data_IF_443165444322
#
_entry.id   IF_443165444322
#
_cell.length_a   1.000
_cell.length_b   1.000
_cell.length_c   1.000
_cell.angle_alpha   90.00
_cell.angle_beta   90.00
_cell.angle_gamma   90.00
#
_symmetry.space_group_name_H-M   'P 1'
#
loop_
_entity.id
_entity.type
_entity.pdbx_description
1 polymer ?
#
# COMPACT_ATOMS: atom_id res chain seq x y z
N UNK A 1 -9.44 4.48 23.48
CA UNK A 1 -8.63 3.96 21.96
C UNK A 1 -7.56 4.77 21.45
N UNK A 2 -7.96 6.19 21.39
CA UNK A 2 -7.54 7.45 20.69
C UNK A 2 -6.21 7.66 20.51
N UNK A 3 -5.24 7.04 21.98
CA UNK A 3 -4.03 7.17 21.63
C UNK A 3 -2.68 6.55 20.55
N UNK A 4 -3.18 5.13 20.56
CA UNK A 4 -3.01 4.23 19.73
C UNK A 4 -2.90 4.62 17.63
N UNK A 5 -4.16 5.40 17.67
CA UNK A 5 -4.11 5.72 15.77
C UNK A 5 -3.48 7.12 15.87
N UNK A 6 -3.54 8.08 17.03
CA UNK A 6 -2.56 9.28 16.56
C UNK A 6 -0.70 8.80 16.41
N UNK A 7 -0.46 7.75 17.35
CA UNK A 7 0.63 7.15 17.45
C UNK A 7 1.22 6.45 16.03
N UNK A 8 0.40 5.68 15.76
CA UNK A 8 1.00 4.90 14.24
C UNK A 8 0.72 6.43 12.94
N UNK A 9 0.78 7.16 13.06
CA UNK A 9 0.64 8.26 12.34
C UNK A 9 2.26 8.98 12.77
N UNK A 10 3.19 8.10 13.72
CA UNK A 10 4.05 8.64 14.07
C UNK A 10 5.39 7.76 13.02
N UNK A 11 4.71 6.84 13.24
CA UNK A 11 5.61 6.07 13.11
C UNK A 11 6.87 5.78 11.87
N UNK A 12 6.64 6.54 11.13
CA UNK A 12 8.08 6.97 10.57
C UNK A 12 9.00 7.85 10.86
N UNK A 13 8.10 8.69 11.83
CA UNK A 13 8.94 10.18 12.37
C UNK A 13 9.79 9.34 13.34
N UNK A 14 8.73 8.36 14.13
CA UNK A 14 9.78 7.65 15.48
C UNK A 14 11.02 6.79 14.79
N UNK A 15 11.16 6.33 13.34
CA UNK A 15 11.62 5.52 12.91
C UNK A 15 12.93 6.30 12.46
N UNK A 16 12.79 7.51 12.10
CA UNK A 16 14.19 8.58 11.60
C UNK A 16 14.48 8.94 12.96
N UNK A 17 13.87 9.13 14.30
CA UNK A 17 14.39 9.66 15.51
C UNK A 17 15.00 8.52 16.02
N UNK A 18 14.85 7.02 15.42
CA UNK A 18 15.62 6.05 16.15
C UNK A 18 14.90 5.25 17.61
N UNK A 19 13.98 6.05 17.83
CA UNK A 19 12.85 6.36 18.98
C UNK A 19 12.69 3.99 19.08
N UNK A 20 13.05 3.47 18.79
CA UNK A 20 12.61 1.89 18.80
C UNK A 20 11.88 1.34 20.48
N UNK A 21 11.88 2.42 21.49
CA UNK A 21 12.03 2.24 22.70
C UNK A 21 10.18 2.86 22.42
N UNK A 22 9.98 3.68 22.21
CA UNK A 22 8.73 4.20 22.46
C UNK A 22 7.71 3.55 21.20
N UNK A 23 8.33 2.93 19.63
CA UNK A 23 7.81 2.35 18.82
C UNK A 23 7.17 0.83 19.74
N UNK A 24 8.16 0.36 20.18
CA UNK A 24 8.16 -1.23 21.26
C UNK A 24 6.32 -0.88 22.03
N UNK A 25 6.41 0.00 22.43
CA UNK A 25 4.84 0.42 23.42
C UNK A 25 4.15 0.28 22.57
N UNK A 26 4.16 0.18 21.00
CA UNK A 26 2.48 0.34 20.51
C UNK A 26 2.39 -0.70 20.74
N UNK A 27 2.62 -2.01 20.72
CA UNK A 27 2.48 -3.54 20.48
C UNK A 27 2.21 -3.93 21.62
N UNK A 28 0.91 -4.77 21.45
CA UNK A 28 0.31 -5.50 22.61
C UNK A 28 1.10 -6.99 23.09
N UNK A 29 2.30 -7.22 22.29
CA UNK A 29 3.26 -8.40 23.03
C UNK A 29 4.39 -8.04 21.93
N UNK A 30 5.53 -8.81 21.64
CA UNK A 30 6.75 -8.48 21.20
C UNK A 30 6.08 -8.12 19.77
N UNK A 31 6.99 -7.44 19.60
CA UNK A 31 6.75 -6.40 18.07
C UNK A 31 7.15 -7.11 16.40
N UNK A 32 5.36 -7.53 15.98
CA UNK A 32 5.91 -8.01 14.48
C UNK A 32 5.30 -7.31 13.53
N UNK A 33 6.28 -7.09 12.38
CA UNK A 33 5.83 -6.34 11.38
C UNK A 33 6.26 -7.48 10.34
N UNK A 34 5.45 -6.81 9.06
CA UNK A 34 6.46 -7.22 7.96
C UNK A 34 6.61 -5.49 6.49
N UNK A 35 7.66 -6.33 6.07
CA UNK A 35 7.91 -4.61 5.08
C UNK A 35 8.72 -5.49 4.12
N UNK A 36 8.07 -4.89 2.78
CA UNK A 36 8.80 -5.42 1.49
C UNK A 36 10.38 -5.83 1.01
N UNK A 37 11.14 -4.99 1.99
CA UNK A 37 13.21 -5.15 2.10
C UNK A 37 13.67 -6.00 3.23
N UNK A 38 12.50 -6.13 4.42
CA UNK A 38 12.98 -7.42 5.40
C UNK A 38 12.02 -8.26 5.54
N UNK A 39 11.22 -8.52 4.82
CA UNK A 39 9.95 -9.28 5.16
C UNK A 39 9.84 -9.55 6.25
N UNK A 40 9.09 -10.57 7.34
CA UNK A 40 8.88 -10.72 8.44
C UNK A 40 9.95 -10.52 9.57
N UNK A 41 9.48 -9.91 10.58
CA UNK A 41 10.27 -9.55 11.60
C UNK A 41 9.54 -8.96 13.11
N UNK A 42 9.93 -10.46 13.68
CA UNK A 42 9.16 -11.11 14.87
C UNK A 42 10.45 -10.15 15.99
N UNK A 43 9.97 -10.00 17.16
CA UNK A 43 10.74 -9.96 18.47
C UNK A 43 11.40 -8.60 18.94
N UNK A 44 11.76 -8.61 19.92
CA UNK A 44 12.54 -7.03 20.37
C UNK A 44 13.86 -6.93 19.55
N UNK A 45 14.45 -7.98 20.00
CA UNK A 45 15.85 -7.79 19.39
C UNK A 45 15.92 -7.35 17.68
N UNK A 46 15.17 -8.40 17.15
CA UNK A 46 15.01 -7.89 15.92
C UNK A 46 14.01 -6.71 15.27
N UNK A 47 13.16 -6.31 16.00
CA UNK A 47 12.02 -5.01 15.41
C UNK A 47 13.85 -4.14 16.18
N UNK A 48 14.34 -3.96 17.09
CA UNK A 48 15.51 -2.91 17.77
C UNK A 48 16.36 -2.81 16.22
N UNK A 49 16.99 -3.94 16.03
CA UNK A 49 17.85 -4.03 14.56
C UNK A 49 17.06 -3.61 13.34
N UNK A 50 15.92 -3.72 12.93
CA UNK A 50 15.40 -3.20 12.03
C UNK A 50 14.97 -1.68 12.07
N UNK A 51 14.57 -1.02 12.92
CA UNK A 51 14.60 0.27 13.79
C UNK A 51 15.75 1.11 13.30
N UNK A 52 16.89 0.58 13.71
CA UNK A 52 18.38 0.86 13.54
C UNK A 52 18.66 1.10 11.91
N UNK A 53 18.77 0.07 11.82
CA UNK A 53 19.27 -0.03 10.05
C UNK A 53 18.10 0.82 9.24
N UNK A 54 16.44 1.13 9.74
CA UNK A 54 15.83 1.68 8.53
C UNK A 54 16.60 3.10 9.04
N UNK A 55 16.12 3.23 9.77
CA UNK A 55 16.91 4.82 10.48
C UNK A 55 18.28 5.57 10.09
N UNK A 56 19.41 4.31 10.17
CA UNK A 56 20.62 4.37 9.05
C UNK A 56 20.46 4.69 7.67
N UNK A 57 19.63 3.77 6.90
CA UNK A 57 19.22 4.37 5.54
C UNK A 57 18.69 5.33 4.91
N UNK A 58 17.57 5.76 6.13
CA UNK A 58 16.67 7.14 5.63
C UNK A 58 17.50 8.35 5.81
N UNK A 59 18.43 8.29 6.83
CA UNK A 59 19.39 9.52 7.55
C UNK A 59 20.34 9.64 6.14
N UNK A 60 20.63 8.54 5.60
CA UNK A 60 22.04 8.32 4.74
C UNK A 60 21.08 8.80 3.66
N UNK A 61 19.74 8.90 3.07
CA UNK A 61 18.96 9.64 2.23
C UNK A 61 18.11 10.72 2.44
N UNK A 62 18.88 11.66 3.02
CA UNK A 62 17.88 12.57 3.36
C UNK A 62 16.48 13.00 3.81
N UNK A 63 16.15 11.31 4.45
CA UNK A 63 14.86 11.50 3.93
C UNK A 63 13.85 12.24 4.99
N UNK A 64 12.28 12.72 4.45
CA UNK A 64 11.44 13.20 5.49
C UNK A 64 10.52 12.58 4.65
N UNK A 65 8.92 12.70 5.88
CA UNK A 65 7.76 12.18 5.75
C UNK A 65 6.34 13.03 5.68
N UNK A 66 5.77 12.74 4.79
CA UNK A 66 4.70 13.69 4.89
C UNK A 66 2.99 12.57 5.31
N UNK A 67 2.16 12.43 6.15
CA UNK A 67 1.11 11.98 5.98
C UNK A 67 0.15 12.51 4.71
N UNK A 68 0.12 11.33 4.07
CA UNK A 68 -0.64 12.08 2.66
C UNK A 68 -2.37 11.51 3.69
N UNK A 69 -2.72 10.90 4.26
CA UNK A 69 -4.50 9.78 4.31
C UNK A 69 -4.37 9.17 5.68
N UNK A 70 -5.45 8.85 6.32
CA UNK A 70 -5.61 7.87 7.08
C UNK A 70 -6.97 7.50 6.91
N UNK A 71 -6.93 6.24 7.07
CA UNK A 71 -8.27 5.38 7.16
C UNK A 71 -8.11 4.52 8.50
N UNK A 72 -9.37 4.90 9.57
CA UNK A 72 -9.87 4.45 10.73
C UNK A 72 -10.30 3.62 10.76
N UNK A 73 -10.63 1.77 11.19
CA UNK A 73 -11.65 1.71 12.05
C UNK A 73 -11.69 1.44 13.49
N UNK A 74 -12.20 0.67 13.64
CA UNK A 74 -11.93 0.07 15.06
C UNK A 74 -11.17 -0.79 15.68
N UNK A 75 -10.69 -1.61 14.97
CA UNK A 75 -9.83 -2.59 14.94
C UNK A 75 -8.64 -2.48 13.88
N UNK A 76 -8.60 -1.84 12.79
CA UNK A 76 -7.47 -1.40 12.20
C UNK A 76 -7.13 0.05 11.73
N UNK A 77 -6.04 0.29 11.09
CA UNK A 77 -6.03 1.66 10.96
C UNK A 77 -4.68 1.82 9.56
N UNK A 78 -4.97 2.52 8.51
CA UNK A 78 -4.11 2.25 7.72
C UNK A 78 -3.34 4.26 7.60
N UNK A 79 -2.27 3.93 7.16
CA UNK A 79 -1.62 4.99 7.14
C UNK A 79 -0.87 5.39 5.45
N UNK A 80 -1.37 6.48 4.94
CA UNK A 80 -0.75 6.43 3.82
C UNK A 80 0.54 8.05 3.98
N UNK A 81 1.71 7.30 3.56
CA UNK A 81 2.85 8.08 4.10
C UNK A 81 3.49 8.63 2.84
N UNK A 82 3.91 9.75 2.72
CA UNK A 82 4.71 9.80 1.10
C UNK A 82 6.30 9.85 1.76
N UNK A 83 7.39 9.09 1.62
CA UNK A 83 9.04 9.28 1.74
C UNK A 83 9.17 10.26 1.01
N UNK A 84 10.05 11.03 1.16
CA UNK A 84 10.87 12.18 0.16
C UNK A 84 12.06 11.39 0.19
N UNK A 85 12.78 11.09 -0.65
CA UNK A 85 14.09 10.19 -0.54
C UNK A 85 15.37 11.07 -1.59
N UNK A 86 16.58 10.91 -0.62
CA UNK A 86 17.83 11.82 -2.11
C UNK A 86 18.18 10.10 -2.16
N UNK A 87 18.42 10.19 -3.40
CA UNK A 87 19.19 8.49 -3.99
C UNK A 87 20.25 9.43 -5.00
N UNK A 88 21.33 8.60 -4.68
CA UNK A 88 22.72 9.23 -5.61
C UNK A 88 22.79 7.70 -6.49
N UNK A 89 22.61 8.26 -7.74
CA UNK A 89 22.66 7.60 -8.87
C UNK A 89 21.54 7.04 -9.96
N UNK A 90 21.50 6.54 -11.17
CA UNK A 90 21.86 8.18 -12.13
C UNK A 90 20.99 8.73 -12.93
N UNK A 91 19.82 8.57 -12.98
CA UNK A 91 18.71 9.43 -13.83
C UNK A 91 18.68 10.59 -13.28
N UNK A 92 18.44 11.59 -13.76
CA UNK A 92 18.16 13.08 -14.00
C UNK A 92 17.56 13.77 -12.39
N UNK A 93 16.98 12.48 -11.31
CA UNK A 93 16.03 13.43 -10.23
C UNK A 93 17.10 12.50 -9.24
N UNK A 94 17.76 13.41 -8.50
CA UNK A 94 18.23 12.69 -7.03
C UNK A 94 17.13 12.87 -6.17
N UNK A 95 15.89 13.46 -6.37
CA UNK A 95 14.56 13.15 -5.06
C UNK A 95 13.84 12.05 -5.49
N UNK A 96 13.17 11.14 -5.18
CA UNK A 96 12.45 10.26 -4.82
C UNK A 96 11.45 10.44 -4.05
N UNK A 97 10.03 10.33 -4.91
CA UNK A 97 8.85 10.55 -3.62
C UNK A 97 8.51 8.91 -4.09
N UNK A 98 8.82 8.43 -2.65
CA UNK A 98 7.82 7.04 -2.78
C UNK A 98 7.00 6.83 -1.64
N UNK A 99 5.64 6.70 -2.20
CA UNK A 99 4.17 5.93 -1.52
C UNK A 99 4.45 5.01 -0.59
N UNK A 100 3.97 5.04 0.44
CA UNK A 100 4.13 3.83 1.41
C UNK A 100 2.85 3.61 2.40
N UNK A 101 1.97 2.91 2.50
CA UNK A 101 0.97 2.35 3.47
C UNK A 101 1.78 1.45 4.07
N UNK A 102 1.10 2.05 5.69
CA UNK A 102 1.44 1.25 6.86
C UNK A 102 -0.05 0.83 7.25
N UNK A 103 -0.51 -0.18 7.24
CA UNK A 103 -1.25 -1.09 8.11
C UNK A 103 -1.42 -1.90 9.26
N UNK A 104 -2.25 -1.17 10.22
CA UNK A 104 -1.98 -2.20 11.84
C UNK A 104 -3.08 -2.58 11.81
N UNK A 105 -3.26 -3.80 12.78
CA UNK A 105 -4.25 -4.53 13.31
C UNK A 105 -4.53 -3.95 15.05
N UNK A 106 -5.54 -3.90 15.25
CA UNK A 106 -5.43 -3.26 16.72
C UNK A 106 -6.15 -4.54 17.37
N UNK A 107 -5.89 -4.56 18.40
CA UNK A 107 -6.73 -4.99 19.90
C UNK A 107 -6.37 -4.49 21.24
N UNK A 108 -7.29 -4.04 21.73
CA UNK A 108 -7.12 -3.77 23.28
C UNK A 108 -6.20 -1.96 23.32
N UNK A 109 -6.20 -1.53 21.70
CA UNK A 109 -6.00 -0.25 21.94
C UNK A 109 -3.94 -0.22 21.83
N UNK A 110 -3.78 -1.52 21.26
CA UNK A 110 -2.02 -1.69 20.75
C UNK A 110 -2.16 -3.14 19.47
N UNK A 111 -1.14 -2.92 19.07
CA UNK A 111 -0.70 -3.36 17.39
C UNK A 111 -0.69 -4.70 17.56
N UNK A 112 -1.74 -5.90 17.18
CA UNK A 112 -1.18 -7.10 17.00
C UNK A 112 -0.13 -7.28 15.79
N UNK A 113 -0.16 -6.59 14.39
CA UNK A 113 0.43 -6.67 13.36
C UNK A 113 0.62 -5.61 12.80
N UNK A 114 1.67 -4.99 12.40
CA UNK A 114 1.90 -3.80 11.23
C UNK A 114 2.54 -4.65 9.72
N UNK A 115 2.09 -4.24 8.72
CA UNK A 115 2.75 -4.35 7.64
C UNK A 115 2.95 -2.97 7.17
N UNK A 116 3.92 -2.44 6.18
CA UNK A 116 4.13 -1.62 5.47
C UNK A 116 3.92 -2.34 3.81
N UNK A 117 3.73 -1.14 3.07
CA UNK A 117 3.46 -1.67 1.94
C UNK A 117 4.09 -0.30 0.53
N UNK A 118 5.10 -0.85 -0.38
CA UNK A 118 5.77 0.09 -0.91
C UNK A 118 6.34 -0.38 -2.30
N UNK A 119 6.34 0.13 -3.48
CA UNK A 119 7.28 -0.78 -4.98
C UNK A 119 8.74 -0.32 -4.35
N UNK A 120 10.01 -1.32 -4.56
CA UNK A 120 10.78 -1.35 -4.38
C UNK A 120 11.33 -1.07 -5.77
N UNK A 121 10.78 -0.62 -6.69
CA UNK A 121 11.33 -0.27 -8.33
C UNK A 121 12.06 0.87 -8.21
N UNK A 122 11.32 1.95 -7.54
CA UNK A 122 12.16 3.96 -7.25
C UNK A 122 13.46 3.49 -6.12
N UNK A 123 14.14 2.10 -5.57
CA UNK A 123 14.56 2.12 -4.60
C UNK A 123 15.78 1.48 -5.35
N UNK A 124 15.33 0.43 -5.78
CA UNK A 124 16.81 -0.94 -6.68
C UNK A 124 16.69 -1.21 -8.10
N UNK A 125 16.06 -0.39 -8.63
CA UNK A 125 15.25 -0.36 -10.12
C UNK A 125 14.93 -1.48 -10.75
N UNK A 126 14.62 -2.42 -9.34
CA UNK A 126 14.05 -3.68 -9.76
C UNK A 126 12.97 -4.33 -8.50
N UNK A 127 11.65 -4.49 -8.82
CA UNK A 127 10.53 -5.42 -8.16
C UNK A 127 11.35 -6.33 -7.30
N UNK A 128 10.93 -6.60 -5.70
CA UNK A 128 11.24 -7.29 -4.80
C UNK A 128 9.96 -8.70 -4.76
N UNK A 129 9.75 -9.25 -5.17
CA UNK A 129 8.30 -10.48 -5.12
C UNK A 129 8.55 -10.84 -3.72
N UNK A 130 7.38 -10.57 -3.04
CA UNK A 130 6.70 -10.33 -1.85
C UNK A 130 5.97 -11.60 -1.76
N UNK A 131 5.94 -12.64 -1.02
CA UNK A 131 5.04 -13.69 -0.35
C UNK A 131 3.81 -13.40 -0.16
N UNK A 132 2.66 -14.18 -0.21
CA UNK A 132 1.53 -13.37 0.26
C UNK A 132 1.83 -13.39 1.74
N UNK A 133 0.93 -12.69 2.46
CA UNK A 133 1.55 -12.61 4.37
C UNK A 133 0.16 -12.61 5.06
N UNK A 134 -1.26 -12.66 4.25
CA UNK A 134 -2.28 -12.69 4.56
C UNK A 134 -2.80 -13.83 4.15
N UNK A 135 -4.07 -14.71 4.17
CA UNK A 135 -4.29 -15.51 3.86
C UNK A 135 -5.92 -14.93 2.86
N UNK A 136 -6.03 -15.43 1.52
CA UNK A 136 -7.29 -14.40 0.92
C UNK A 136 -8.61 -14.75 1.91
N UNK A 137 -9.73 -13.92 1.76
CA UNK A 137 -10.53 -14.04 2.24
C UNK A 137 -11.87 -14.38 0.57
N UNK A 138 -12.70 -15.88 0.73
CA UNK A 138 -14.26 -15.78 0.15
C UNK A 138 -15.10 -14.24 -0.07
N UNK A 139 -15.21 -13.86 1.18
CA UNK A 139 -16.00 -12.55 1.39
C UNK A 139 -15.55 -11.40 2.28
N UNK A 140 -15.62 -10.46 1.57
CA UNK A 140 -15.44 -9.15 2.36
C UNK A 140 -16.47 -7.96 2.41
N UNK A 141 -16.55 -6.96 3.56
CA UNK A 141 -17.47 -6.10 3.60
C UNK A 141 -16.77 -5.11 2.45
N UNK A 142 -17.44 -4.55 1.14
CA UNK A 142 -17.20 -3.46 0.60
C UNK A 142 -18.23 -2.84 -0.03
N UNK A 143 -18.08 -1.87 -0.65
CA UNK A 143 -18.93 -0.99 -0.97
C UNK A 143 -19.21 -1.90 -2.71
N UNK A 144 -20.17 -1.73 -2.87
CA UNK A 144 -20.74 -2.41 -4.44
C UNK A 144 -20.24 -2.31 -5.66
N UNK A 145 -19.56 -0.38 -5.90
CA UNK A 145 -18.91 -0.21 -6.82
C UNK A 145 -17.32 -1.26 -6.77
N UNK A 146 -16.43 -1.34 -5.89
CA UNK A 146 -15.24 -1.66 -5.07
C UNK A 146 -15.58 -3.23 -5.72
N UNK A 147 -16.27 -4.13 -5.62
CA UNK A 147 -16.86 -5.40 -5.50
C UNK A 147 -16.34 -5.61 -7.13
N UNK A 148 -17.72 -4.31 -7.81
CA UNK A 148 -17.88 -4.64 -9.07
C UNK A 148 -16.39 -4.14 -9.99
N UNK A 149 -16.10 -3.11 -9.58
CA UNK A 149 -14.30 -3.25 -9.76
C UNK A 149 -13.29 -4.37 -10.03
N UNK A 150 -13.15 -5.25 -8.98
CA UNK A 150 -12.66 -6.59 -8.36
C UNK A 150 -12.66 -7.53 -9.68
N UNK A 151 -14.27 -7.30 -10.16
CA UNK A 151 -15.09 -7.89 -11.23
C UNK A 151 -14.27 -8.02 -11.89
N UNK A 152 -14.43 -6.47 -11.90
CA UNK A 152 -14.53 -6.58 -13.73
C UNK A 152 -12.83 -6.14 -14.72
N UNK A 153 -12.26 -6.45 -13.59
CA UNK A 153 -10.63 -6.42 -13.36
C UNK A 153 -9.91 -7.32 -13.92
N UNK A 154 -11.07 -8.46 -13.01
CA UNK A 154 -10.10 -9.81 -12.85
C UNK A 154 -10.93 -10.61 -14.61
N UNK A 155 -11.91 -9.96 -14.90
CA UNK A 155 -12.87 -9.72 -16.57
C UNK A 155 -11.83 -8.88 -17.61
N UNK A 156 -10.97 -8.16 -17.11
CA UNK A 156 -10.31 -7.24 -18.14
C UNK A 156 -11.16 -6.32 -19.05
N UNK A 157 -12.60 -6.45 -18.33
CA UNK A 157 -13.82 -5.62 -18.92
C UNK A 157 -13.14 -3.97 -19.14
N UNK A 158 -12.31 -3.41 -19.55
CA UNK A 158 -11.83 -2.01 -19.86
C UNK A 158 -13.06 -0.92 -19.63
N UNK A 159 -14.12 -1.11 -20.41
CA UNK A 159 -14.78 0.02 -20.28
C UNK A 159 -16.24 -0.27 -19.22
N UNK A 160 -15.98 -1.22 -18.72
CA UNK A 160 -16.75 -1.58 -17.20
C UNK A 160 -16.04 -1.26 -15.95
N UNK A 161 -14.96 -1.10 -16.26
CA UNK A 161 -14.25 -0.61 -15.10
C UNK A 161 -13.71 0.76 -14.96
N UNK A 162 -14.06 1.36 -16.38
CA UNK A 162 -14.14 3.01 -16.58
C UNK A 162 -15.33 3.39 -16.24
N UNK A 163 -16.36 3.11 -16.28
CA UNK A 163 -17.97 3.47 -16.04
C UNK A 163 -17.83 3.45 -14.40
N UNK A 164 -17.35 2.67 -13.54
CA UNK A 164 -17.24 2.75 -11.90
C UNK A 164 -16.74 4.14 -11.50
N UNK A 165 -15.72 5.10 -12.24
CA UNK A 165 -14.92 6.06 -11.62
C UNK A 165 -15.76 7.17 -12.02
N UNK A 166 -15.57 8.44 -11.59
CA UNK A 166 -15.73 9.24 -11.17
C UNK A 166 -15.30 10.62 -12.56
N UNK A 167 -15.75 11.38 -12.94
CA UNK A 167 -15.33 12.05 -14.22
C UNK A 167 -13.58 12.62 -13.84
N UNK A 168 -13.65 13.40 -12.60
CA UNK A 168 -12.01 13.38 -12.51
C UNK A 168 -11.14 12.91 -11.72
N UNK A 169 -11.59 11.38 -11.60
CA UNK A 169 -10.72 10.14 -10.90
C UNK A 169 -9.78 10.18 -11.33
N UNK A 170 -8.35 9.61 -10.36
CA UNK A 170 -7.19 9.45 -11.20
C UNK A 170 -6.63 8.13 -9.99
N UNK A 171 -5.72 7.77 -10.69
CA UNK A 171 -5.02 6.63 -10.40
C UNK A 171 -3.53 6.53 -10.20
N UNK A 172 -2.90 6.54 -9.19
CA UNK A 172 -1.80 6.83 -8.89
C UNK A 172 -0.95 5.42 -8.97
N UNK A 173 -0.19 5.00 -9.99
CA UNK A 173 0.83 3.71 -9.90
C UNK A 173 2.04 3.38 -8.72
N UNK A 174 2.48 2.40 -8.12
CA UNK A 174 2.92 2.27 -7.34
C UNK A 174 4.92 3.09 -6.78
N UNK A 175 5.04 4.16 -8.13
CA UNK A 175 6.26 4.13 -8.48
C UNK A 175 6.18 5.84 -8.19
N UNK A 176 5.21 6.46 -7.42
CA UNK A 176 5.50 7.71 -7.38
C UNK A 176 4.37 8.61 -7.84
N UNK A 177 4.00 9.84 -7.73
CA UNK A 177 3.29 11.15 -7.81
C UNK A 177 3.74 11.51 -9.34
N UNK A 178 4.46 11.22 -9.98
CA UNK A 178 4.94 11.87 -11.32
C UNK A 178 4.56 10.53 -12.64
N UNK A 179 3.72 9.38 -11.83
CA UNK A 179 3.02 8.35 -12.60
C UNK A 179 1.61 8.38 -12.42
N UNK A 180 0.97 9.65 -12.12
CA UNK A 180 -0.32 9.96 -11.89
C UNK A 180 -1.15 9.20 -13.27
N UNK A 181 -2.61 9.40 -13.25
CA UNK A 181 -3.25 8.86 -14.43
C UNK A 181 -4.86 9.13 -13.90
N UNK A 182 -4.86 10.83 -14.31
CA UNK A 182 -5.85 11.50 -14.18
C UNK A 182 -6.87 12.12 -15.47
N UNK A 183 -8.16 11.78 -15.11
CA UNK A 183 -8.84 12.16 -15.53
C UNK A 183 -9.26 10.93 -16.65
N UNK A 184 -10.52 11.02 -17.66
CA UNK A 184 -11.08 9.74 -18.37
C UNK A 184 -9.85 9.17 -19.43
N UNK A 185 -9.51 9.80 -20.05
CA UNK A 185 -8.05 9.39 -21.00
C UNK A 185 -6.97 9.26 -20.94
N UNK A 186 -6.54 9.70 -19.51
CA UNK A 186 -5.45 9.28 -19.14
C UNK A 186 -5.52 7.60 -18.23
N UNK A 187 -7.21 7.68 -17.52
CA UNK A 187 -7.12 5.92 -17.29
C UNK A 187 -7.75 5.13 -18.25
N UNK A 188 -7.62 5.48 -19.40
CA UNK A 188 -8.21 4.89 -21.11
C UNK A 188 -7.01 4.14 -20.65
N UNK A 189 -5.99 4.94 -21.17
CA UNK A 189 -4.70 4.59 -21.89
C UNK A 189 -4.16 3.57 -20.67
N UNK A 190 -4.12 4.01 -19.44
CA UNK A 190 -3.58 3.18 -18.43
C UNK A 190 -4.14 1.91 -18.34
N UNK A 191 -5.76 1.43 -18.70
CA UNK A 191 -6.13 0.33 -18.48
C UNK A 191 -6.02 -0.53 -20.11
N UNK A 192 -5.87 -0.18 -20.91
CA UNK A 192 -5.66 -0.61 -22.03
C UNK A 192 -4.14 -1.12 -21.41
N UNK A 193 -2.93 -0.23 -21.17
CA UNK A 193 -1.76 -1.04 -20.62
C UNK A 193 -1.66 -2.10 -19.82
N UNK A 194 -2.56 -1.89 -18.72
CA UNK A 194 -2.77 -2.80 -17.98
C UNK A 194 -3.65 -3.83 -17.90
N UNK A 195 -4.16 -4.09 -19.00
CA UNK A 195 -5.38 -5.37 -19.11
C UNK A 195 -4.43 -5.84 -20.60
N UNK A 196 -3.88 -5.29 -21.60
CA UNK A 196 -3.33 -5.79 -23.01
C UNK A 196 -3.12 -7.00 -23.04
N UNK A 197 -2.81 -7.60 -21.79
CA UNK A 197 -2.44 -9.56 -21.62
C UNK A 197 -3.81 -9.64 -21.17
N UNK A 198 -4.43 -9.58 -20.76
CA UNK A 198 -6.13 -10.11 -20.07
C UNK A 198 -6.28 -9.18 -18.49
N UNK A 199 -7.33 -9.70 -17.81
CA UNK A 199 -8.03 -9.56 -16.96
C UNK A 199 -7.09 -9.41 -15.64
N UNK A 200 -6.49 -8.96 -14.23
CA UNK A 200 -5.85 -9.10 -13.19
C UNK A 200 -6.51 -10.20 -12.22
N UNK A 201 -5.87 -10.88 -11.81
CA UNK A 201 -6.72 -12.01 -10.29
C UNK A 201 -5.94 -10.84 -9.02
N UNK A 202 -6.38 -9.88 -8.89
CA UNK A 202 -6.60 -9.70 -6.86
C UNK A 202 -6.87 -10.32 -5.94
N UNK A 203 -7.22 -11.20 -5.72
CA UNK A 203 -7.63 -12.17 -4.50
C UNK A 203 -7.76 -11.26 -3.27
N UNK A 204 -8.95 -10.85 -2.66
CA UNK A 204 -8.88 -10.11 -1.19
C UNK A 204 -8.39 -10.87 -0.29
N UNK A 205 -7.50 -10.03 0.69
CA UNK A 205 -7.04 -10.51 2.24
C UNK A 205 -7.96 -10.24 3.27
N UNK A 206 -8.27 -8.50 3.17
CA UNK A 206 -8.95 -7.83 4.03
C UNK A 206 -8.75 -6.70 3.54
N UNK A 207 -10.06 -6.08 4.01
CA UNK A 207 -10.60 -4.66 3.98
C UNK A 207 -10.55 -3.85 5.32
N UNK A 208 -10.22 -2.45 4.93
CA UNK A 208 -10.67 -1.09 5.80
C UNK A 208 -11.31 -0.31 5.44
N UNK A 209 -12.66 0.07 5.67
CA UNK A 209 -13.16 1.01 5.26
C UNK A 209 -13.88 1.75 6.33
N UNK A 210 -13.64 3.32 6.23
CA UNK A 210 -14.31 4.01 7.09
C UNK A 210 -15.52 4.97 6.67
N UNK A 211 -15.92 4.04 5.30
CA UNK A 211 -16.64 5.32 4.79
C UNK A 211 -16.99 6.10 3.27
N UNK A 212 -15.54 6.52 3.43
CA UNK A 212 -14.93 6.79 2.45
C UNK A 212 -13.97 6.70 1.92
N UNK A 213 -13.43 6.02 2.47
CA UNK A 213 -11.65 5.24 1.99
C UNK A 213 -11.86 3.75 2.30
N UNK A 214 -11.52 3.31 1.00
CA UNK A 214 -11.33 1.42 1.26
C UNK A 214 -9.60 1.23 1.03
N UNK A 215 -9.20 0.45 2.08
CA UNK A 215 -8.44 0.17 2.20
C UNK A 215 -7.98 -1.65 1.66
N UNK A 216 -7.56 -2.33 0.83
CA UNK A 216 -7.44 -3.40 0.40
C UNK A 216 -6.09 -4.63 0.22
N UNK A 217 -6.02 -5.22 1.27
CA UNK A 217 -4.65 -5.94 0.84
C UNK A 217 -4.77 -7.05 -0.07
N UNK A 218 -4.62 -7.60 -0.95
CA UNK A 218 -4.37 -8.56 -1.78
C UNK A 218 -3.49 -9.49 -2.12
N UNK A 219 -3.90 -10.42 -2.69
CA UNK A 219 -2.75 -11.63 -3.05
C UNK A 219 -3.07 -11.54 -4.91
N UNK A 220 -1.98 -11.07 -5.52
CA UNK A 220 -2.10 -11.52 -6.97
C UNK A 220 -0.95 -13.02 -7.13
N UNK A 221 -1.82 -13.62 -8.18
CA UNK A 221 -1.10 -14.50 -8.31
C UNK A 221 -1.45 -14.94 -9.91
N UNK A 222 -2.17 -14.32 -10.81
CA UNK A 222 -2.10 -14.10 -11.89
C UNK A 222 -2.59 -12.97 -12.96
N UNK A 223 -1.96 -12.65 -13.79
CA UNK A 223 -2.45 -11.51 -14.58
C UNK A 223 -2.14 -12.08 -16.36
N UNK A 224 -3.82 -11.93 -16.85
CA UNK A 224 -3.78 -12.27 -18.10
C UNK A 224 -3.68 -13.86 -18.25
N UNK A 225 -2.90 -14.38 -19.23
CA UNK A 225 -2.92 -15.68 -19.02
C UNK A 225 -1.49 -15.81 -18.20
N UNK A 226 -0.82 -14.97 -17.79
CA UNK A 226 0.64 -15.61 -17.12
C UNK A 226 0.12 -16.10 -15.60
N UNK A 227 0.45 -17.30 -15.16
CA UNK A 227 0.56 -17.15 -14.09
C UNK A 227 1.65 -16.99 -13.41
N UNK A 228 1.32 -16.20 -12.12
CA UNK A 228 2.56 -15.69 -11.48
C UNK A 228 2.72 -16.20 -9.86
N UNK A 229 4.35 -16.10 -9.54
CA UNK A 229 4.20 -16.29 -8.41
C UNK A 229 3.53 -15.93 -7.22
N UNK A 230 2.56 -16.03 -6.37
CA UNK A 230 1.82 -14.99 -5.19
C UNK A 230 2.54 -14.47 -4.96
N UNK A 231 1.97 -13.17 -5.40
CA UNK A 231 2.76 -11.61 -4.76
C UNK A 231 1.62 -10.56 -3.84
N UNK A 232 2.11 -10.36 -2.61
CA UNK A 232 1.17 -9.61 -1.96
C UNK A 232 1.04 -7.85 -2.19
N UNK A 233 0.15 -7.40 -2.23
CA UNK A 233 0.15 -6.20 -2.86
C UNK A 233 -1.36 -5.41 -1.51
N UNK A 234 -1.11 -3.95 -1.93
CA UNK A 234 -2.07 -3.00 -1.08
C UNK A 234 -2.61 -2.16 -2.23
N UNK A 235 -4.07 -1.99 -2.24
CA UNK A 235 -4.43 -0.62 -2.80
C UNK A 235 -5.46 0.18 -1.94
N UNK A 236 -5.64 1.45 -2.30
CA UNK A 236 -6.59 2.37 -1.37
C UNK A 236 -7.54 3.35 -2.57
N UNK A 237 -9.05 3.03 -2.47
CA UNK A 237 -9.85 3.48 -3.13
C UNK A 237 -10.53 4.36 -2.53
N UNK A 238 -11.12 5.91 -2.92
CA UNK A 238 -11.60 7.12 -2.26
C UNK A 238 -12.80 6.82 -3.04
N UNK A 239 -14.49 6.88 -2.62
CA UNK A 239 -15.03 7.23 -3.21
C UNK A 239 -15.77 8.44 -3.15
N UNK A 240 -16.08 9.39 -3.92
CA UNK A 240 -17.01 10.66 -4.17
C UNK A 240 -18.59 10.18 -3.66
N UNK A 241 -19.27 11.49 -3.65
CA UNK A 241 -20.03 11.90 -2.98
C UNK A 241 -21.30 10.86 -3.54
N UNK A 242 -21.25 10.74 -4.71
CA UNK A 242 -22.06 9.75 -5.94
C UNK A 242 -21.65 8.11 -5.65
N UNK A 243 -20.97 7.29 -4.70
CA UNK A 243 -20.37 6.16 -4.96
C UNK A 243 -19.26 5.98 -5.90
N UNK A 244 -18.99 6.40 -6.75
CA UNK A 244 -17.98 6.61 -7.97
C UNK A 244 -16.48 6.29 -7.28
N UNK A 245 -15.69 5.44 -8.01
CA UNK A 245 -14.39 5.84 -7.52
C UNK A 245 -13.30 7.14 -8.12
N UNK A 246 -12.69 8.03 -6.89
CA UNK A 246 -12.83 9.31 -7.32
C UNK A 246 -10.98 8.72 -7.18
N UNK A 247 -10.44 7.87 -6.19
CA UNK A 247 -9.00 7.44 -6.48
C UNK A 247 -8.62 5.86 -6.59
N UNK A 248 -7.55 5.93 -6.87
CA UNK A 248 -7.21 4.15 -6.74
C UNK A 248 -5.57 4.55 -6.42
N UNK A 249 -5.05 4.10 -5.31
CA UNK A 249 -3.74 4.99 -5.01
C UNK A 249 -2.91 2.96 -4.67
N UNK A 250 -1.89 2.39 -5.64
CA UNK A 250 -1.68 1.36 -5.41
C UNK A 250 -0.15 1.11 -4.61
N UNK A 251 -0.31 0.11 -3.91
CA UNK A 251 0.92 0.06 -2.91
C UNK A 251 1.56 -0.89 -2.99
N UNK A 252 2.00 -1.82 -4.30
CA UNK A 252 2.66 -2.96 -4.57
C UNK A 252 4.18 -3.17 -4.91
N UNK A 253 4.18 -4.31 -5.00
CA UNK A 253 5.88 -4.43 -6.05
C UNK A 253 5.21 -6.01 -7.20
N UNK A 254 4.26 -5.64 -7.50
CA UNK A 254 3.91 -6.95 -8.62
C UNK A 254 4.78 -7.12 -9.64
N UNK A 255 5.54 -7.57 -9.86
CA UNK A 255 6.38 -8.33 -10.95
C UNK A 255 4.96 -8.88 -12.06
N UNK A 256 4.46 -8.49 -12.82
CA UNK A 256 3.96 -9.04 -14.12
C UNK A 256 4.93 -9.22 -15.46
N UNK A 257 4.67 -11.03 -15.21
CA UNK A 257 5.89 -11.30 -16.13
C UNK A 257 5.81 -10.95 -18.00
#
# INVERSE_FOLDING_TARGET
MDNIKAKIKQYYSLILQGDYQSLEQFFHSEPRINTPQHGEVVGRAAFMAYVKDRQQWLNAHNSSCDIVSVIETENRIVVEVKLLLTLKEPTESDLVELPVSVTADIRDGKILYLRSYHSTLPLSGTNHIRKPILRTKEKLEEPEVIQNYFVSLRHGSEQEILNLFSEKAYIREPIGDAFVHQGKEEREVYFQNVLAKGGVQLKECTTTFDGKQLAVEYVCDQWGRNKLEPQAGMAIYELDQDNKISAVRIYDDIAAA
#
